data_IF_106542732269
#
_entry.id   IF_106542732269
#
_cell.length_a   1.000
_cell.length_b   1.000
_cell.length_c   1.000
_cell.angle_alpha   90.00
_cell.angle_beta   90.00
_cell.angle_gamma   90.00
#
_symmetry.space_group_name_H-M   'P 1'
#
loop_
_entity.id
_entity.type
_entity.pdbx_description
1 polymer ?
#
# COMPACT_ATOMS: atom_id res chain seq x y z
N UNK A 1 -5.32 14.73 38.58
CA UNK A 1 -4.75 14.39 37.00
C UNK A 1 -3.48 14.13 36.10
N UNK A 2 -3.71 13.04 35.74
CA UNK A 2 -2.13 12.71 35.35
C UNK A 2 -2.01 13.78 34.11
N UNK A 3 -1.04 14.04 33.63
CA UNK A 3 -0.19 14.97 32.54
C UNK A 3 0.80 14.67 31.68
N UNK A 4 0.83 14.63 30.51
CA UNK A 4 2.24 14.35 29.49
C UNK A 4 3.04 15.08 29.92
N UNK A 5 4.01 14.42 30.48
CA UNK A 5 5.48 15.97 30.89
C UNK A 5 5.78 16.68 29.42
N UNK A 6 6.54 17.49 29.05
CA UNK A 6 7.22 18.20 28.18
C UNK A 6 8.46 17.10 27.99
N UNK A 7 8.95 16.45 27.12
CA UNK A 7 10.27 15.87 26.42
C UNK A 7 10.71 16.93 25.56
N UNK A 8 12.29 16.62 26.03
CA UNK A 8 12.95 17.80 25.20
C UNK A 8 13.64 17.30 24.13
N UNK A 9 13.70 15.93 23.78
CA UNK A 9 14.52 15.16 23.10
C UNK A 9 13.41 14.08 22.75
N UNK A 10 13.81 12.51 21.64
CA UNK A 10 13.06 11.22 21.18
C UNK A 10 13.14 10.14 22.35
N UNK A 11 14.53 10.60 22.87
CA UNK A 11 14.60 9.29 24.11
C UNK A 11 14.23 9.58 25.18
N UNK A 12 14.06 10.61 25.76
CA UNK A 12 13.40 10.94 26.75
C UNK A 12 11.48 10.62 26.45
N UNK A 13 11.19 10.77 25.29
CA UNK A 13 9.84 10.04 24.78
C UNK A 13 9.83 8.30 24.76
N UNK A 14 10.68 7.44 24.59
CA UNK A 14 10.89 6.14 24.33
C UNK A 14 11.24 5.56 25.76
N UNK A 15 11.82 6.31 26.83
CA UNK A 15 12.08 5.89 27.80
C UNK A 15 10.94 5.83 28.89
N UNK A 16 10.08 6.62 28.47
CA UNK A 16 8.77 7.23 29.28
C UNK A 16 7.64 6.28 28.83
N UNK A 17 7.88 6.04 27.59
CA UNK A 17 6.46 4.90 27.05
C UNK A 17 6.86 4.14 27.31
N UNK A 18 7.95 3.44 27.34
CA UNK A 18 8.47 1.77 27.88
C UNK A 18 7.95 1.75 28.73
N UNK A 19 7.96 2.63 30.06
CA UNK A 19 7.31 2.32 31.36
C UNK A 19 5.98 2.66 31.82
N UNK A 20 5.31 3.15 30.78
CA UNK A 20 3.64 3.75 31.26
C UNK A 20 2.86 3.48 30.13
N UNK A 21 1.81 3.57 30.85
CA UNK A 21 0.68 3.10 29.66
C UNK A 21 -0.24 4.43 29.30
N UNK A 22 -0.38 4.28 28.06
CA UNK A 22 -1.22 5.27 27.11
C UNK A 22 -2.23 5.53 27.89
N UNK A 23 -3.12 4.16 28.33
CA UNK A 23 -4.28 4.49 28.46
C UNK A 23 -4.44 5.25 29.71
N UNK A 24 -3.77 5.29 30.60
CA UNK A 24 -3.29 6.26 32.00
C UNK A 24 -3.21 8.36 31.10
N UNK A 25 -3.17 8.00 30.22
CA UNK A 25 -2.92 9.21 30.21
C UNK A 25 -3.89 9.79 29.00
N UNK A 26 -5.38 9.15 28.80
CA UNK A 26 -6.42 9.51 28.02
C UNK A 26 -6.96 10.54 28.10
N UNK A 27 -7.18 11.41 29.34
CA UNK A 27 -7.60 12.22 29.46
C UNK A 27 -7.22 14.00 29.31
N UNK A 28 -5.75 13.33 29.47
CA UNK A 28 -4.46 14.95 28.35
C UNK A 28 -4.34 14.42 26.88
N UNK A 29 -5.06 13.77 26.48
CA UNK A 29 -4.71 13.68 24.84
C UNK A 29 -5.56 14.58 24.34
N UNK A 30 -5.56 14.68 23.08
CA UNK A 30 -6.35 15.66 22.09
C UNK A 30 -7.28 14.72 21.23
N UNK A 31 -7.89 15.03 21.46
CA UNK A 31 -9.28 14.57 19.78
C UNK A 31 -8.70 14.73 18.98
N UNK A 32 -8.42 13.59 17.28
CA UNK A 32 -7.44 14.10 16.77
C UNK A 32 -8.58 12.94 15.13
N UNK A 33 -8.75 13.77 14.30
CA UNK A 33 -9.31 13.58 13.45
C UNK A 33 -8.15 13.00 12.24
N UNK A 34 -8.02 11.45 12.57
CA UNK A 34 -7.26 10.46 11.67
C UNK A 34 -8.01 10.41 10.12
N UNK A 35 -7.69 11.32 9.18
CA UNK A 35 -8.39 11.03 7.86
C UNK A 35 -7.35 9.77 7.49
N UNK A 36 -8.02 9.00 7.53
CA UNK A 36 -7.68 7.92 6.77
C UNK A 36 -8.47 7.37 5.45
N UNK A 37 -7.60 8.19 4.10
CA UNK A 37 -8.15 8.24 2.99
C UNK A 37 -7.99 6.50 2.23
N UNK A 38 -9.12 6.01 1.95
CA UNK A 38 -9.12 5.38 1.02
C UNK A 38 -9.56 5.57 -0.18
N UNK A 39 -8.29 5.87 -1.25
CA UNK A 39 -8.00 5.98 -2.73
C UNK A 39 -8.75 4.82 -3.44
N UNK A 40 -10.27 5.20 -3.73
CA UNK A 40 -10.79 4.23 -4.46
C UNK A 40 -9.73 3.55 -5.86
N UNK A 41 -9.41 2.60 -5.85
CA UNK A 41 -8.55 2.14 -6.60
C UNK A 41 -9.02 2.49 -8.18
N UNK A 42 -9.32 3.45 -8.96
CA UNK A 42 -9.59 3.72 -9.88
C UNK A 42 -9.30 2.83 -10.95
N UNK A 43 -10.34 2.06 -11.24
CA UNK A 43 -10.63 0.96 -12.57
C UNK A 43 -9.59 -0.48 -12.29
N UNK A 44 -10.49 -1.17 -11.40
CA UNK A 44 -10.26 -2.51 -11.77
C UNK A 44 -10.78 -3.21 -12.68
N UNK A 45 -10.08 -3.76 -13.67
CA UNK A 45 -10.69 -4.56 -14.86
C UNK A 45 -10.61 -6.18 -14.66
N UNK A 46 -11.48 -7.15 -13.98
CA UNK A 46 -11.61 -8.64 -13.64
C UNK A 46 -11.67 -9.03 -15.10
N UNK A 47 -10.66 -10.01 -15.68
CA UNK A 47 -10.44 -10.39 -16.99
C UNK A 47 -10.01 -12.16 -16.23
N UNK A 48 -11.38 -12.89 -16.75
CA UNK A 48 -10.88 -14.26 -16.82
C UNK A 48 -10.30 -14.99 -17.38
N UNK A 49 -9.21 -15.80 -17.26
CA UNK A 49 -8.26 -16.33 -17.44
C UNK A 49 -8.11 -18.06 -17.53
N UNK A 50 -8.01 -18.78 -18.50
CA UNK A 50 -7.99 -19.94 -18.12
C UNK A 50 -7.01 -20.81 -17.17
N UNK A 51 -6.39 -21.35 -16.70
CA UNK A 51 -5.74 -22.11 -16.24
C UNK A 51 -4.47 -22.06 -16.54
N UNK A 52 -4.32 -22.90 -18.07
CA UNK A 52 -3.52 -22.75 -18.76
C UNK A 52 -2.52 -21.53 -19.39
N UNK A 53 -3.31 -20.62 -19.75
CA UNK A 53 -2.89 -19.39 -19.75
C UNK A 53 -2.08 -18.40 -18.68
N UNK A 54 -3.02 -18.79 -17.44
CA UNK A 54 -2.43 -18.35 -16.10
C UNK A 54 -1.06 -18.44 -15.97
N UNK A 55 -0.68 -19.88 -16.12
CA UNK A 55 0.15 -20.97 -15.79
C UNK A 55 1.46 -20.28 -16.99
N UNK A 56 1.47 -20.59 -17.94
CA UNK A 56 2.09 -19.34 -18.96
C UNK A 56 2.59 -17.69 -19.03
N UNK A 57 1.59 -17.33 -18.23
CA UNK A 57 1.55 -16.06 -18.15
C UNK A 57 2.55 -15.74 -16.88
N UNK A 58 2.26 -17.20 -15.60
CA UNK A 58 4.03 -16.99 -14.77
C UNK A 58 4.74 -17.48 -15.01
N UNK A 59 5.05 -18.10 -15.46
CA UNK A 59 6.21 -18.49 -16.01
C UNK A 59 7.15 -17.80 -16.52
N UNK A 60 6.36 -17.22 -17.87
CA UNK A 60 7.05 -16.26 -18.34
C UNK A 60 7.53 -14.97 -17.37
N UNK A 61 6.52 -14.67 -17.00
CA UNK A 61 6.93 -13.57 -15.57
C UNK A 61 8.58 -13.64 -14.61
N UNK A 62 7.90 -14.77 -14.19
CA UNK A 62 9.38 -15.32 -12.98
C UNK A 62 10.40 -15.41 -14.19
N UNK A 63 10.44 -15.93 -15.24
CA UNK A 63 12.02 -15.85 -16.36
C UNK A 63 12.00 -14.39 -16.29
N UNK A 64 11.04 -13.22 -16.62
CA UNK A 64 11.24 -12.04 -16.96
C UNK A 64 11.50 -11.36 -15.28
N UNK A 65 11.87 -12.08 -14.59
CA UNK A 65 11.95 -10.93 -13.40
C UNK A 65 10.71 -9.83 -13.00
N UNK A 66 9.76 -10.23 -13.36
CA UNK A 66 8.39 -9.64 -13.09
C UNK A 66 6.99 -10.20 -12.65
N UNK A 67 6.14 -9.55 -11.95
CA UNK A 67 5.04 -9.76 -11.56
C UNK A 67 3.50 -10.52 -13.09
N UNK A 68 3.11 -11.13 -12.62
CA UNK A 68 2.36 -11.50 -14.02
C UNK A 68 1.11 -10.10 -13.88
N UNK A 69 0.87 -9.57 -13.18
CA UNK A 69 0.20 -7.98 -13.30
C UNK A 69 1.04 -7.12 -14.11
N UNK A 70 2.67 -6.88 -13.92
CA UNK A 70 3.26 -5.78 -14.22
C UNK A 70 3.44 -6.55 -16.27
N UNK A 71 3.58 -7.89 -16.48
CA UNK A 71 3.90 -8.71 -17.64
C UNK A 71 2.48 -8.12 -18.14
N UNK A 72 1.39 -8.36 -17.89
CA UNK A 72 0.34 -8.55 -18.79
C UNK A 72 -0.11 -6.97 -19.05
N UNK A 73 0.22 -6.04 -18.19
CA UNK A 73 -0.05 -4.41 -18.09
C UNK A 73 0.85 -4.07 -19.54
N UNK A 74 2.19 -4.59 -19.58
CA UNK A 74 3.01 -4.24 -20.30
C UNK A 74 2.24 -4.68 -22.14
N UNK A 75 2.06 -5.83 -21.90
CA UNK A 75 1.37 -6.35 -23.25
C UNK A 75 0.11 -5.34 -23.51
N UNK A 76 -0.69 -5.08 -22.43
CA UNK A 76 -2.08 -3.81 -22.68
C UNK A 76 -1.30 -2.83 -23.82
N UNK A 77 -0.51 -1.83 -23.32
CA UNK A 77 0.07 -0.93 -23.79
C UNK A 77 0.99 -1.31 -24.79
N UNK A 78 1.56 -2.09 -25.07
CA UNK A 78 2.29 -2.28 -26.10
C UNK A 78 1.16 -2.52 -27.77
N UNK A 79 0.11 -3.84 -27.02
CA UNK A 79 -1.00 -3.69 -28.01
C UNK A 79 -1.66 -2.50 -28.57
N UNK A 80 -2.21 -1.59 -27.60
CA UNK A 80 -2.55 -0.17 -28.13
C UNK A 80 -1.40 0.47 -28.70
N UNK A 81 -0.59 0.73 -28.33
CA UNK A 81 0.58 1.50 -29.24
C UNK A 81 0.66 0.69 -30.86
N UNK A 82 1.00 -0.62 -30.72
CA UNK A 82 0.26 -1.33 -32.08
C UNK A 82 -0.51 -0.49 -33.47
N UNK A 83 -1.98 -0.78 -32.29
CA UNK A 83 -3.05 -0.36 -32.90
C UNK A 83 -2.95 1.24 -33.25
N UNK A 84 -2.53 2.47 -32.39
CA UNK A 84 -2.54 3.60 -32.72
C UNK A 84 -1.54 4.33 -33.58
N UNK A 85 -0.47 3.48 -33.84
CA UNK A 85 0.79 3.62 -35.23
C UNK A 85 0.17 3.33 -36.74
N UNK A 86 -0.85 2.47 -36.38
CA UNK A 86 -1.35 2.50 -37.82
C UNK A 86 -2.28 3.00 -38.33
N UNK A 87 -2.80 3.96 -37.63
CA UNK A 87 -4.32 5.20 -37.90
C UNK A 87 -3.22 6.21 -38.36
#
# INVERSE_FOLDING_TARGET
>A
MVRIPKFNNEEEIQEFWSTHDSADYWEDMEDDEVIVSFVPRKHLIVMPLNEDLLRDVRKLALEKGLSSVQLLQKWIVNGLHQESDVT
#
